data_IF_689875532744
#
_entry.id   IF_689875532744
#
_cell.length_a   1.000
_cell.length_b   1.000
_cell.length_c   1.000
_cell.angle_alpha   90.00
_cell.angle_beta   90.00
_cell.angle_gamma   90.00
#
_symmetry.space_group_name_H-M   'P 1'
#
loop_
_entity.id
_entity.type
_entity.pdbx_description
1 polymer ?
#
# COMPACT_ATOMS: atom_id res chain seq x y z
N UNK A 1 -25.91 -53.08 -52.72
CA UNK A 1 -24.56 -51.69 -52.84
C UNK A 1 -23.35 -51.78 -51.94
N UNK A 2 -22.52 -51.50 -52.54
CA UNK A 2 -21.05 -51.34 -52.03
C UNK A 2 -20.01 -50.09 -51.45
N UNK A 3 -19.50 -50.23 -50.89
CA UNK A 3 -18.03 -49.40 -50.43
C UNK A 3 -17.13 -49.59 -50.77
N UNK A 4 -16.31 -48.33 -50.67
CA UNK A 4 -14.77 -48.56 -50.85
C UNK A 4 -14.14 -48.70 -49.63
N UNK A 5 -13.52 -49.83 -49.89
CA UNK A 5 -12.83 -50.00 -48.38
C UNK A 5 -11.58 -49.57 -48.04
N UNK A 6 -11.06 -48.73 -48.47
CA UNK A 6 -9.72 -47.52 -48.72
C UNK A 6 -10.73 -46.10 -48.00
N UNK A 7 -11.79 -45.43 -48.03
CA UNK A 7 -12.30 -44.31 -47.49
C UNK A 7 -13.77 -44.58 -47.50
N UNK A 8 -14.23 -45.57 -47.38
CA UNK A 8 -15.90 -45.29 -47.12
C UNK A 8 -17.13 -45.03 -48.27
N UNK A 9 -16.44 -45.05 -49.53
CA UNK A 9 -17.21 -43.77 -50.43
C UNK A 9 -18.30 -44.88 -50.61
N UNK A 10 -19.60 -44.71 -51.26
CA UNK A 10 -20.69 -45.52 -51.67
C UNK A 10 -19.94 -45.75 -53.23
N UNK A 11 -20.37 -47.02 -54.19
CA UNK A 11 -20.05 -47.53 -55.23
C UNK A 11 -21.28 -47.61 -55.69
N UNK A 12 -21.42 -46.94 -56.83
CA UNK A 12 -22.14 -47.42 -58.03
C UNK A 12 -21.82 -48.31 -58.70
N UNK A 13 -22.86 -49.72 -59.39
CA UNK A 13 -22.40 -50.81 -59.81
C UNK A 13 -21.25 -50.70 -60.99
N UNK A 14 -20.46 -51.45 -61.34
CA UNK A 14 -19.44 -51.51 -62.83
C UNK A 14 -18.34 -50.68 -62.55
N UNK A 15 -18.49 -50.19 -61.79
CA UNK A 15 -16.56 -49.01 -61.50
C UNK A 15 -15.72 -49.41 -61.19
N UNK A 16 -14.86 -49.54 -61.94
CA UNK A 16 -13.29 -50.15 -61.67
C UNK A 16 -12.47 -49.43 -60.73
N UNK A 17 -12.76 -48.11 -60.58
CA UNK A 17 -11.85 -46.86 -59.64
C UNK A 17 -12.48 -46.30 -58.89
N UNK A 18 -12.42 -46.34 -57.68
CA UNK A 18 -13.56 -45.34 -56.84
C UNK A 18 -12.92 -43.96 -57.00
N UNK A 19 -13.70 -43.26 -57.69
CA UNK A 19 -13.70 -41.56 -58.08
C UNK A 19 -13.23 -40.70 -56.53
N UNK A 20 -13.33 -41.05 -55.54
CA UNK A 20 -12.93 -40.26 -54.77
C UNK A 20 -11.59 -40.44 -53.91
N UNK A 21 -10.78 -41.31 -54.57
CA UNK A 21 -9.31 -41.42 -54.33
C UNK A 21 -8.78 -42.60 -55.38
N UNK A 22 -9.01 -42.86 -56.39
CA UNK A 22 -8.22 -43.67 -57.08
C UNK A 22 -7.86 -44.80 -57.11
N UNK A 23 -8.55 -45.94 -55.90
CA UNK A 23 -8.41 -46.90 -55.90
C UNK A 23 -9.01 -48.01 -56.63
N UNK A 24 -8.50 -48.95 -57.69
CA UNK A 24 -8.75 -50.21 -58.32
C UNK A 24 -9.85 -50.78 -57.65
N UNK A 25 -10.69 -51.35 -58.31
CA UNK A 25 -12.12 -52.23 -57.14
C UNK A 25 -11.88 -54.01 -58.85
N UNK A 26 -10.67 -54.51 -58.16
CA UNK A 26 -11.44 -55.43 -58.79
C UNK A 26 -12.21 -56.51 -58.69
N UNK A 27 -13.21 -56.83 -59.82
CA UNK A 27 -14.26 -57.95 -59.55
C UNK A 27 -14.06 -59.30 -59.88
N UNK A 28 -14.49 -60.72 -58.62
CA UNK A 28 -14.33 -61.67 -59.25
C UNK A 28 -12.76 -62.79 -58.73
N UNK A 29 -12.30 -63.58 -58.14
CA UNK A 29 -13.17 -64.55 -58.18
C UNK A 29 -13.35 -65.46 -56.98
N UNK A 30 -14.25 -66.53 -56.50
CA UNK A 30 -14.51 -67.15 -55.75
C UNK A 30 -14.33 -69.02 -56.00
N UNK A 31 -13.82 -69.78 -55.90
CA UNK A 31 -13.89 -71.19 -56.24
C UNK A 31 -12.81 -71.22 -57.45
N UNK A 32 -12.13 -72.40 -57.57
CA UNK A 32 -11.90 -73.68 -58.06
C UNK A 32 -11.34 -75.03 -57.83
N UNK A 33 -11.46 -76.17 -58.04
CA UNK A 33 -10.35 -76.98 -57.75
C UNK A 33 -9.78 -77.54 -58.91
N UNK A 34 -9.26 -78.77 -58.70
CA UNK A 34 -8.45 -79.70 -60.03
C UNK A 34 -7.63 -79.10 -60.78
N UNK A 35 -6.70 -79.77 -61.00
CA UNK A 35 -6.36 -81.23 -61.58
C UNK A 35 -6.30 -80.99 -63.04
N UNK A 36 -4.87 -81.16 -64.02
CA UNK A 36 -4.41 -82.46 -63.57
C UNK A 36 -3.38 -82.11 -64.72
N UNK A 37 -1.13 -83.03 -63.99
CA UNK A 37 -0.88 -83.56 -64.58
C UNK A 37 -0.01 -82.38 -66.02
N UNK A 38 0.85 -82.80 -66.57
CA UNK A 38 2.52 -83.81 -66.58
C UNK A 38 3.74 -83.50 -65.72
N UNK A 39 4.01 -84.70 -65.34
CA UNK A 39 5.66 -84.80 -64.88
C UNK A 39 6.26 -86.22 -65.21
N UNK A 40 7.65 -85.90 -65.41
CA UNK A 40 8.42 -87.51 -65.66
C UNK A 40 9.94 -86.94 -66.19
N UNK A 41 10.86 -87.36 -65.77
CA UNK A 41 11.24 -88.21 -64.94
C UNK A 41 11.90 -88.13 -63.55
N UNK A 42 12.14 -88.98 -62.48
CA UNK A 42 12.58 -90.58 -62.12
C UNK A 42 12.43 -90.69 -60.72
N UNK A 43 12.49 -91.69 -59.53
CA UNK A 43 12.12 -93.26 -59.91
C UNK A 43 11.91 -93.81 -58.75
N UNK A 44 10.83 -94.70 -58.69
CA UNK A 44 10.86 -95.80 -58.29
C UNK A 44 11.26 -96.29 -56.95
N UNK A 45 10.52 -97.20 -56.27
CA UNK A 45 9.56 -98.51 -56.45
C UNK A 45 8.53 -98.73 -55.17
N UNK A 46 7.86 -99.49 -55.60
CA UNK A 46 6.43 -100.01 -54.60
C UNK A 46 6.22 -101.14 -54.04
N UNK A 47 5.87 -101.65 -52.61
CA UNK A 47 4.75 -102.73 -53.20
C UNK A 47 4.98 -103.44 -51.47
N UNK A 48 3.97 -104.07 -51.06
CA UNK A 48 2.94 -105.00 -50.16
C UNK A 48 3.75 -105.18 -49.37
N UNK A 49 2.94 -105.07 -47.87
CA UNK A 49 1.84 -105.80 -47.73
C UNK A 49 2.09 -106.12 -46.54
N UNK A 50 1.24 -107.02 -45.26
CA UNK A 50 1.29 -107.26 -43.68
C UNK A 50 1.55 -108.78 -43.89
N UNK A 51 2.02 -109.08 -42.72
CA UNK A 51 1.60 -110.48 -41.64
C UNK A 51 2.19 -110.45 -40.38
N UNK A 52 1.24 -111.06 -39.53
CA UNK A 52 1.53 -110.93 -37.77
C UNK A 52 3.30 -110.65 -37.55
N UNK A 53 2.69 -109.69 -35.88
CA UNK A 53 2.85 -109.95 -34.45
C UNK A 53 4.64 -109.75 -34.43
N UNK A 54 4.27 -108.51 -33.41
CA UNK A 54 5.29 -108.73 -32.10
C UNK A 54 6.40 -107.95 -31.95
N UNK A 55 6.38 -106.61 -31.52
CA UNK A 55 7.22 -105.83 -30.89
C UNK A 55 8.31 -105.00 -31.02
N UNK A 56 8.54 -103.67 -31.20
CA UNK A 56 9.31 -102.77 -30.89
C UNK A 56 10.05 -102.25 -31.39
N UNK A 57 10.92 -100.77 -30.94
CA UNK A 57 10.45 -100.11 -31.74
C UNK A 57 11.45 -99.00 -32.45
N UNK A 58 10.59 -97.37 -32.73
CA UNK A 58 11.21 -96.14 -32.76
C UNK A 58 10.91 -95.25 -33.16
N UNK A 59 11.11 -93.72 -32.66
CA UNK A 59 10.86 -92.61 -32.67
C UNK A 59 10.76 -91.89 -33.87
N UNK A 60 9.31 -90.92 -33.85
CA UNK A 60 9.68 -89.48 -34.01
C UNK A 60 8.09 -89.05 -34.67
N UNK A 61 7.55 -88.30 -33.69
CA UNK A 61 6.48 -87.60 -34.25
C UNK A 61 6.80 -85.91 -33.51
N UNK A 62 6.03 -85.29 -34.47
CA UNK A 62 6.13 -83.65 -34.22
C UNK A 62 5.05 -83.28 -32.78
N UNK A 63 5.57 -82.37 -32.08
CA UNK A 63 4.41 -81.56 -31.17
C UNK A 63 4.03 -80.74 -31.37
N UNK A 64 2.79 -81.14 -32.24
CA UNK A 64 1.75 -80.04 -32.36
C UNK A 64 1.18 -79.47 -31.21
N UNK A 65 0.82 -78.28 -31.05
CA UNK A 65 0.70 -77.25 -29.81
C UNK A 65 -0.44 -76.98 -30.41
N UNK A 66 -1.55 -78.23 -29.87
CA UNK A 66 -3.29 -77.63 -30.04
C UNK A 66 -3.52 -76.48 -29.06
N UNK A 67 -3.28 -75.09 -29.13
CA UNK A 67 -3.83 -74.22 -28.22
C UNK A 67 -5.04 -74.25 -27.87
N UNK A 68 -5.68 -74.25 -26.86
CA UNK A 68 -6.79 -74.54 -26.26
C UNK A 68 -7.86 -72.86 -26.89
N UNK A 69 -9.01 -72.91 -26.81
CA UNK A 69 -9.58 -71.84 -26.94
C UNK A 69 -9.33 -70.76 -26.01
N UNK A 70 -9.44 -71.47 -24.73
CA UNK A 70 -8.99 -70.28 -23.65
C UNK A 70 -7.84 -69.57 -23.86
N UNK A 71 -6.55 -70.28 -24.76
CA UNK A 71 -5.41 -69.88 -24.70
C UNK A 71 -5.64 -68.63 -25.93
N UNK A 72 -6.38 -69.04 -26.77
CA UNK A 72 -6.77 -67.92 -28.47
C UNK A 72 -7.50 -67.12 -27.62
N UNK A 73 -8.19 -66.73 -26.81
CA UNK A 73 -9.26 -65.70 -26.61
C UNK A 73 -7.72 -65.25 -25.58
N UNK A 74 -6.97 -65.46 -24.83
CA UNK A 74 -6.01 -65.14 -23.88
C UNK A 74 -4.91 -64.21 -24.84
N UNK A 75 -4.54 -64.64 -25.78
CA UNK A 75 -3.56 -64.00 -27.06
C UNK A 75 -4.58 -62.42 -27.48
N UNK A 76 -5.92 -63.09 -27.56
CA UNK A 76 -6.76 -61.80 -28.15
C UNK A 76 -6.47 -60.51 -27.23
N UNK A 77 -7.14 -61.08 -25.93
CA UNK A 77 -6.85 -60.27 -25.48
C UNK A 77 -5.87 -59.82 -24.84
N UNK A 78 -4.73 -60.13 -24.49
CA UNK A 78 -2.94 -59.42 -24.44
C UNK A 78 -2.54 -58.96 -25.73
N UNK A 79 -3.12 -58.89 -27.24
CA UNK A 79 -2.85 -57.93 -28.34
C UNK A 79 -3.30 -57.14 -28.03
N UNK A 80 -4.83 -56.76 -27.81
CA UNK A 80 -5.13 -55.52 -27.35
C UNK A 80 -4.60 -54.67 -26.70
N UNK A 81 -4.73 -55.60 -25.31
CA UNK A 81 -3.88 -54.81 -24.16
C UNK A 81 -2.18 -54.34 -24.78
N UNK A 82 -1.72 -54.66 -25.45
CA UNK A 82 -0.40 -54.65 -25.73
C UNK A 82 -0.85 -53.15 -26.80
N UNK A 83 -1.75 -53.32 -27.67
CA UNK A 83 -2.33 -52.25 -29.12
C UNK A 83 -2.85 -50.85 -27.91
N UNK A 84 -3.35 -51.09 -26.59
CA UNK A 84 -3.91 -50.30 -25.67
C UNK A 84 -2.28 -49.53 -25.31
N UNK A 85 -1.35 -50.49 -24.67
CA UNK A 85 -0.62 -50.22 -24.21
C UNK A 85 0.56 -48.97 -25.05
N UNK A 86 0.19 -49.73 -25.91
CA UNK A 86 1.31 -48.68 -27.63
C UNK A 86 1.09 -47.61 -27.55
N UNK A 87 0.00 -47.57 -27.88
CA UNK A 87 -1.35 -46.18 -27.89
C UNK A 87 -0.79 -45.23 -26.84
N UNK A 88 -1.04 -45.84 -25.70
CA UNK A 88 -1.26 -44.94 -24.45
C UNK A 88 0.64 -44.71 -24.45
N UNK A 89 1.58 -45.42 -24.77
CA UNK A 89 3.04 -45.29 -24.89
C UNK A 89 3.11 -44.13 -25.88
N UNK A 90 2.74 -44.00 -27.16
CA UNK A 90 2.91 -43.40 -27.80
C UNK A 90 2.21 -41.73 -27.78
N UNK A 91 0.86 -41.75 -27.45
CA UNK A 91 0.19 -40.33 -26.50
C UNK A 91 0.70 -39.92 -25.49
N UNK A 92 1.39 -40.30 -24.44
CA UNK A 92 2.50 -40.31 -22.84
C UNK A 92 3.50 -39.72 -23.09
N UNK A 93 4.51 -39.99 -24.44
CA UNK A 93 5.64 -39.80 -24.74
C UNK A 93 5.67 -38.28 -25.82
N UNK A 94 4.45 -38.56 -26.65
CA UNK A 94 3.89 -36.90 -27.18
C UNK A 94 3.43 -36.12 -26.24
N UNK A 95 3.09 -36.17 -25.06
CA UNK A 95 3.07 -35.01 -24.13
C UNK A 95 3.54 -35.00 -23.31
N UNK A 96 4.59 -36.12 -23.00
CA UNK A 96 6.23 -35.89 -22.25
C UNK A 96 7.15 -34.91 -22.75
N UNK A 97 6.79 -34.56 -24.13
CA UNK A 97 8.30 -33.68 -24.58
C UNK A 97 8.22 -32.38 -23.92
N UNK A 98 9.61 -32.04 -23.58
CA UNK A 98 9.97 -30.95 -23.35
C UNK A 98 9.83 -30.09 -23.81
N UNK A 99 9.92 -29.62 -25.29
CA UNK A 99 9.75 -28.74 -25.79
C UNK A 99 8.35 -28.13 -26.38
N UNK A 100 7.16 -29.05 -26.12
CA UNK A 100 5.91 -28.84 -26.42
C UNK A 100 5.61 -27.98 -25.14
N UNK A 101 5.95 -28.62 -24.44
CA UNK A 101 5.87 -27.24 -22.59
C UNK A 101 5.78 -26.22 -22.65
N UNK A 102 7.09 -25.89 -23.14
CA UNK A 102 7.99 -24.81 -23.96
C UNK A 102 6.54 -23.81 -24.90
N UNK A 103 6.63 -24.94 -26.33
CA UNK A 103 5.28 -24.35 -27.13
C UNK A 103 4.03 -24.01 -26.60
N UNK A 104 4.08 -24.68 -25.72
CA UNK A 104 2.64 -24.34 -25.25
C UNK A 104 2.21 -23.34 -24.13
N UNK A 105 3.58 -22.71 -23.34
CA UNK A 105 3.89 -21.70 -22.70
C UNK A 105 3.75 -20.53 -23.60
N UNK A 106 4.89 -20.47 -24.32
CA UNK A 106 4.65 -19.58 -25.68
C UNK A 106 3.45 -19.04 -26.35
N UNK A 107 2.67 -20.15 -26.63
CA UNK A 107 1.31 -20.20 -27.36
C UNK A 107 0.30 -19.58 -26.15
N UNK A 108 0.91 -19.55 -24.83
CA UNK A 108 -0.10 -19.59 -23.96
C UNK A 108 -0.27 -18.25 -23.52
N UNK A 109 0.93 -17.52 -23.29
CA UNK A 109 1.18 -16.13 -23.21
C UNK A 109 1.09 -15.23 -24.51
N UNK A 110 1.24 -15.83 -25.47
CA UNK A 110 1.11 -15.03 -26.98
C UNK A 110 -0.91 -14.64 -27.11
N UNK A 111 -1.32 -16.06 -27.01
CA UNK A 111 -2.93 -15.77 -26.96
C UNK A 111 -3.67 -15.54 -25.48
N UNK A 112 -3.07 -15.18 -24.56
CA UNK A 112 -3.96 -15.19 -23.35
C UNK A 112 -4.65 -16.14 -22.69
N UNK A 113 -3.88 -17.29 -23.08
CA UNK A 113 -4.76 -18.74 -22.85
C UNK A 113 -4.49 -19.16 -20.94
N UNK A 114 -5.18 -17.73 -19.89
CA UNK A 114 -5.13 -18.47 -18.83
C UNK A 114 -5.05 -20.14 -18.45
N UNK A 115 -6.15 -20.83 -18.82
CA UNK A 115 -6.15 -22.23 -18.35
C UNK A 115 -4.46 -22.97 -18.91
N UNK A 116 -4.19 -22.80 -20.37
CA UNK A 116 -3.11 -23.43 -20.49
C UNK A 116 -1.95 -23.14 -19.93
N UNK A 117 -1.64 -21.75 -19.50
CA UNK A 117 -0.97 -21.24 -18.72
C UNK A 117 -0.44 -21.71 -17.37
N UNK A 118 -1.40 -21.61 -16.54
CA UNK A 118 -1.82 -22.15 -14.94
C UNK A 118 -1.36 -23.85 -14.96
N UNK A 119 -1.81 -24.33 -16.13
CA UNK A 119 -1.67 -25.85 -16.60
C UNK A 119 -0.27 -26.15 -16.63
N UNK A 120 0.39 -25.15 -17.20
CA UNK A 120 2.72 -25.51 -17.61
C UNK A 120 3.18 -25.07 -16.58
N UNK A 121 2.63 -24.18 -15.73
CA UNK A 121 3.58 -23.38 -14.86
C UNK A 121 3.55 -24.68 -13.68
N UNK A 122 4.44 -24.45 -12.87
CA UNK A 122 4.64 -25.26 -11.59
C UNK A 122 5.45 -24.46 -10.40
N UNK A 123 5.35 -24.67 -9.43
CA UNK A 123 6.08 -24.49 -7.84
C UNK A 123 6.42 -25.82 -7.13
N UNK A 124 7.71 -25.32 -6.55
CA UNK A 124 7.75 -26.29 -5.50
C UNK A 124 7.16 -26.02 -3.95
N UNK A 125 6.58 -24.57 -3.74
CA UNK A 125 6.51 -23.88 -2.36
C UNK A 125 4.62 -24.04 -2.62
N UNK A 126 3.81 -25.07 -2.21
CA UNK A 126 2.50 -25.61 -2.23
C UNK A 126 1.72 -24.22 -1.46
N UNK A 127 2.27 -23.31 -0.84
CA UNK A 127 1.69 -21.94 -0.53
C UNK A 127 1.43 -21.37 -1.84
N UNK A 128 1.77 -21.65 -3.10
CA UNK A 128 1.80 -20.39 -3.76
C UNK A 128 0.51 -21.43 -4.96
N UNK A 129 -0.76 -20.68 -4.87
CA UNK A 129 -1.71 -20.80 -5.93
C UNK A 129 -1.64 -20.26 -7.08
N UNK A 130 -1.70 -21.23 -8.13
CA UNK A 130 -1.71 -21.26 -9.88
C UNK A 130 -2.93 -21.02 -9.97
N UNK A 131 -3.37 -20.34 -10.22
CA UNK A 131 -4.90 -20.03 -11.31
C UNK A 131 -5.26 -18.74 -11.88
N UNK A 132 -6.79 -18.83 -12.86
CA UNK A 132 -6.59 -17.77 -13.37
C UNK A 132 -6.68 -16.47 -12.91
N UNK A 133 -6.37 -16.02 -11.90
CA UNK A 133 -6.25 -14.75 -10.60
C UNK A 133 -4.90 -14.67 -10.78
N UNK A 134 -4.20 -15.55 -10.16
CA UNK A 134 -2.79 -15.29 -9.83
C UNK A 134 -2.00 -15.36 -10.78
N UNK A 135 -1.72 -15.73 -12.11
CA UNK A 135 -0.95 -16.01 -12.97
C UNK A 135 -1.45 -14.35 -13.93
N UNK A 136 -1.94 -13.34 -13.87
CA UNK A 136 -2.48 -12.34 -14.27
C UNK A 136 -1.28 -11.19 -14.60
N UNK A 137 -1.01 -11.03 -13.47
CA UNK A 137 0.55 -10.20 -13.55
C UNK A 137 1.40 -10.58 -14.33
N UNK A 138 2.04 -12.01 -14.09
CA UNK A 138 2.46 -12.68 -15.34
C UNK A 138 2.60 -12.32 -16.27
N UNK A 139 1.16 -12.77 -17.17
CA UNK A 139 1.12 -12.72 -18.45
C UNK A 139 0.87 -11.05 -18.97
N UNK A 140 0.37 -9.84 -18.01
CA UNK A 140 0.64 -8.78 -18.54
C UNK A 140 2.06 -8.67 -18.94
N UNK A 141 2.65 -8.66 -17.76
CA UNK A 141 4.36 -8.24 -17.62
C UNK A 141 5.10 -9.23 -19.05
N UNK A 142 4.84 -10.08 -19.74
CA UNK A 142 4.96 -10.40 -21.03
C UNK A 142 4.41 -10.07 -21.90
N UNK A 143 2.99 -9.46 -22.32
CA UNK A 143 2.15 -8.71 -23.04
C UNK A 143 2.99 -7.27 -23.02
N UNK A 144 3.74 -6.57 -21.95
CA UNK A 144 4.07 -5.52 -22.43
C UNK A 144 5.31 -5.57 -22.46
N UNK A 145 6.15 -6.51 -22.30
CA UNK A 145 7.55 -6.86 -22.35
C UNK A 145 7.75 -7.91 -23.53
N UNK A 146 7.52 -8.14 -24.33
CA UNK A 146 7.48 -9.34 -25.56
C UNK A 146 9.00 -9.17 -25.58
N UNK A 147 10.09 -8.27 -26.04
CA UNK A 147 11.18 -8.63 -26.25
C UNK A 147 12.28 -9.74 -25.07
N UNK A 148 11.13 -9.28 -23.58
CA UNK A 148 12.28 -10.28 -23.07
C UNK A 148 11.47 -11.64 -22.44
N UNK A 149 9.76 -11.46 -22.90
CA UNK A 149 9.59 -13.25 -23.66
C UNK A 149 10.32 -13.27 -24.09
N UNK A 150 10.27 -13.32 -25.19
CA UNK A 150 11.60 -13.89 -26.16
C UNK A 150 13.12 -14.65 -25.66
N UNK A 151 13.51 -13.86 -24.81
CA UNK A 151 14.32 -14.06 -24.40
C UNK A 151 14.00 -15.05 -23.22
N UNK A 152 13.35 -15.38 -22.44
CA UNK A 152 12.64 -16.41 -21.69
C UNK A 152 12.42 -17.42 -22.51
N UNK A 153 11.38 -17.33 -23.13
CA UNK A 153 11.12 -18.60 -24.41
C UNK A 153 12.69 -19.23 -24.93
N UNK A 154 13.72 -18.26 -25.23
CA UNK A 154 14.39 -19.17 -25.25
C UNK A 154 15.47 -19.48 -24.50
N UNK A 155 15.61 -19.21 -23.76
CA UNK A 155 16.13 -20.11 -22.55
C UNK A 155 15.63 -21.49 -22.40
N UNK A 156 14.33 -21.52 -21.98
CA UNK A 156 13.40 -22.99 -21.95
C UNK A 156 13.61 -23.64 -23.51
N UNK A 157 13.38 -22.98 -23.99
CA UNK A 157 14.05 -23.79 -25.40
C UNK A 157 15.30 -24.65 -25.27
N UNK A 158 16.44 -23.88 -24.68
CA UNK A 158 17.17 -24.66 -24.62
C UNK A 158 17.18 -25.67 -23.29
N UNK A 159 16.68 -25.31 -21.98
CA UNK A 159 16.67 -26.15 -20.89
C UNK A 159 15.65 -27.50 -21.73
N UNK A 160 15.03 -27.24 -22.74
CA UNK A 160 14.03 -28.43 -23.35
C UNK A 160 15.28 -29.23 -24.43
N UNK A 161 15.96 -28.64 -24.84
CA UNK A 161 17.30 -29.57 -25.53
C UNK A 161 17.83 -30.13 -24.57
N UNK A 162 18.06 -29.61 -23.70
CA UNK A 162 19.37 -30.35 -22.57
C UNK A 162 18.57 -31.13 -21.97
N UNK A 163 17.46 -31.03 -21.45
CA UNK A 163 16.37 -32.05 -20.77
C UNK A 163 16.34 -33.67 -21.66
N UNK A 164 16.47 -33.56 -22.91
CA UNK A 164 16.38 -34.11 -23.96
C UNK A 164 17.35 -35.40 -24.38
N UNK A 165 18.59 -34.97 -23.93
CA UNK A 165 19.93 -35.11 -24.56
C UNK A 165 20.51 -35.88 -23.31
N UNK A 166 20.41 -35.45 -21.86
CA UNK A 166 20.93 -35.97 -20.81
C UNK A 166 19.91 -36.77 -19.81
N UNK A 167 18.47 -36.63 -19.55
CA UNK A 167 17.88 -36.87 -18.86
C UNK A 167 17.74 -35.92 -17.48
N UNK A 168 18.30 -34.94 -17.04
CA UNK A 168 18.76 -34.48 -16.03
C UNK A 168 18.53 -32.72 -16.15
N UNK A 169 17.23 -32.68 -15.82
CA UNK A 169 17.20 -31.05 -15.34
C UNK A 169 17.43 -30.86 -13.89
N UNK A 170 18.78 -30.03 -13.48
CA UNK A 170 18.75 -29.49 -12.19
C UNK A 170 17.51 -28.70 -12.14
N UNK A 171 16.75 -28.84 -10.66
CA UNK A 171 15.86 -27.90 -10.16
C UNK A 171 16.55 -26.54 -10.27
N UNK A 172 15.38 -25.81 -9.58
CA UNK A 172 15.42 -24.02 -9.20
C UNK A 172 16.94 -23.60 -8.28
N UNK A 173 17.89 -24.49 -8.14
CA UNK A 173 19.00 -24.37 -7.23
C UNK A 173 20.25 -23.94 -7.69
N UNK A 174 20.00 -23.69 -8.55
CA UNK A 174 21.42 -22.39 -9.31
C UNK A 174 21.41 -21.17 -9.37
N UNK A 175 22.07 -20.03 -9.12
CA UNK A 175 22.80 -18.74 -8.61
C UNK A 175 22.10 -18.41 -10.17
N UNK A 176 21.30 -18.56 -10.84
CA UNK A 176 21.24 -17.93 -12.30
C UNK A 176 20.09 -16.81 -11.74
N UNK A 177 20.05 -15.76 -13.12
CA UNK A 177 18.61 -14.86 -12.68
C UNK A 177 17.57 -14.74 -12.99
N UNK A 178 17.35 -16.11 -13.61
CA UNK A 178 16.30 -17.00 -14.59
C UNK A 178 15.01 -17.22 -13.71
N UNK A 179 13.93 -16.00 -13.50
CA UNK A 179 12.69 -16.62 -12.77
C UNK A 179 11.54 -17.71 -13.04
N UNK A 180 11.92 -18.01 -14.50
CA UNK A 180 11.27 -19.19 -14.88
C UNK A 180 12.29 -20.49 -15.18
N UNK A 181 11.61 -21.46 -15.43
CA UNK A 181 13.23 -22.19 -16.39
C UNK A 181 12.13 -23.50 -16.46
N UNK A 182 12.71 -24.60 -17.25
CA UNK A 182 11.70 -26.19 -17.62
C UNK A 182 12.36 -27.24 -16.03
N UNK A 183 11.38 -27.50 -15.67
CA UNK A 183 11.63 -28.12 -14.82
C UNK A 183 10.81 -29.92 -14.82
N UNK A 184 11.71 -30.94 -14.26
CA UNK A 184 10.73 -32.41 -14.22
C UNK A 184 9.89 -32.06 -13.08
N UNK A 185 8.59 -32.24 -13.66
CA UNK A 185 7.72 -31.96 -11.71
C UNK A 185 6.84 -33.22 -11.87
N UNK A 186 7.86 -34.24 -11.57
CA UNK A 186 7.40 -35.83 -11.19
C UNK A 186 7.30 -36.50 -12.82
N UNK A 187 5.78 -37.80 -12.28
CA UNK A 187 5.31 -38.46 -13.27
C UNK A 187 3.92 -38.47 -13.63
N UNK A 188 3.95 -38.95 -14.73
CA UNK A 188 2.73 -38.35 -15.73
C UNK A 188 2.26 -40.27 -15.99
N UNK A 189 0.62 -40.60 -15.61
CA UNK A 189 0.16 -41.53 -16.46
C UNK A 189 1.74 -43.10 -15.59
N UNK A 190 1.64 -42.70 -14.33
CA UNK A 190 2.36 -43.67 -13.82
C UNK A 190 4.23 -43.80 -14.26
N UNK A 191 4.32 -43.72 -15.30
CA UNK A 191 5.77 -43.91 -16.06
C UNK A 191 5.90 -43.17 -17.24
N UNK A 192 5.39 -41.93 -17.29
CA UNK A 192 6.14 -40.61 -18.22
C UNK A 192 6.82 -39.90 -17.31
N UNK A 193 7.42 -38.73 -18.05
CA UNK A 193 8.52 -37.87 -17.19
C UNK A 193 7.16 -36.72 -17.22
N UNK A 194 6.90 -35.47 -16.80
CA UNK A 194 5.58 -34.71 -16.22
C UNK A 194 6.80 -33.47 -16.45
N UNK A 195 7.14 -32.97 -17.64
CA UNK A 195 7.66 -31.16 -17.78
C UNK A 195 6.56 -30.42 -17.58
N UNK A 196 7.36 -29.25 -16.29
CA UNK A 196 6.43 -27.83 -16.71
C UNK A 196 7.75 -26.65 -16.57
N UNK A 197 7.30 -25.77 -16.21
CA UNK A 197 7.68 -24.57 -16.29
C UNK A 197 7.90 -23.83 -14.50
N UNK A 198 9.28 -24.04 -13.84
CA UNK A 198 9.43 -23.56 -12.70
C UNK A 198 8.85 -22.28 -12.30
N UNK A 199 8.12 -21.87 -11.55
CA UNK A 199 8.63 -20.41 -11.21
C UNK A 199 8.67 -20.23 -9.76
N UNK A 200 10.18 -18.70 -9.79
CA UNK A 200 10.28 -18.43 -8.41
C UNK A 200 9.14 -17.89 -7.68
N UNK A 201 8.87 -18.49 -6.52
CA UNK A 201 8.00 -16.98 -6.02
C UNK A 201 8.48 -15.83 -5.40
N UNK A 202 7.58 -14.88 -5.02
CA UNK A 202 8.05 -13.38 -4.68
C UNK A 202 7.36 -13.54 -3.51
N UNK A 203 8.11 -12.54 -2.76
CA UNK A 203 7.67 -12.41 -1.31
C UNK A 203 8.01 -10.62 -0.80
N UNK A 204 6.91 -10.44 -0.06
CA UNK A 204 6.83 -8.80 0.40
C UNK A 204 7.35 -8.97 1.38
N UNK A 205 8.15 -8.49 2.33
CA UNK A 205 8.47 -8.29 3.46
C UNK A 205 8.07 -6.46 3.77
N UNK A 206 6.68 -6.38 4.26
CA UNK A 206 6.58 -4.80 4.74
C UNK A 206 6.73 -4.97 6.42
N UNK A 207 7.28 -3.59 6.59
CA UNK A 207 7.54 -2.97 7.48
C UNK A 207 6.92 -1.58 8.41
N UNK A 208 6.47 -1.00 9.36
CA UNK A 208 5.84 0.32 9.55
C UNK A 208 5.89 0.24 11.29
N UNK A 209 6.59 1.51 11.53
CA UNK A 209 6.11 2.12 13.35
C UNK A 209 4.92 2.26 13.57
N UNK A 210 3.66 2.57 12.19
CA UNK A 210 2.48 3.00 12.66
C UNK A 210 0.83 1.78 12.33
N UNK A 211 0.80 1.82 13.40
CA UNK A 211 -0.54 1.19 13.62
C UNK A 211 -1.79 1.42 12.77
N UNK A 212 -2.55 0.69 12.20
CA UNK A 212 -3.78 1.08 11.51
C UNK A 212 -3.79 1.07 10.03
N UNK A 213 -2.45 1.16 9.48
CA UNK A 213 -1.84 1.20 7.97
C UNK A 213 -2.49 0.03 7.41
N UNK A 214 -3.36 0.35 5.89
CA UNK A 214 -3.93 -1.00 5.37
C UNK A 214 -3.16 -1.19 3.98
N UNK A 215 -2.58 -2.48 3.96
CA UNK A 215 -1.87 -2.50 2.58
C UNK A 215 -2.95 -3.30 1.27
N UNK A 216 -2.41 -3.10 0.41
CA UNK A 216 -3.41 -3.50 -0.90
C UNK A 216 -2.61 -3.85 -1.77
N UNK A 217 -2.72 -4.64 -2.70
CA UNK A 217 -1.70 -5.32 -3.37
C UNK A 217 -2.54 -5.35 -4.36
N UNK A 218 -1.92 -4.49 -5.91
CA UNK A 218 -2.90 -4.11 -6.92
C UNK A 218 -4.41 -3.98 -6.82
N UNK A 219 -4.53 -3.07 -5.16
CA UNK A 219 -5.95 -2.87 -5.30
C UNK A 219 -6.98 -3.86 -4.16
N UNK A 220 -6.51 -5.13 -4.01
CA UNK A 220 -7.04 -6.52 -3.21
C UNK A 220 -6.29 -5.74 -1.66
N UNK A 221 -7.03 -5.52 -0.94
CA UNK A 221 -6.27 -5.37 0.36
C UNK A 221 -5.81 -6.75 1.21
N UNK A 222 -4.88 -7.09 1.72
CA UNK A 222 -4.15 -8.31 1.87
C UNK A 222 -3.62 -8.25 3.42
N UNK A 223 -3.75 -7.08 4.19
CA UNK A 223 -3.64 -7.06 5.52
C UNK A 223 -4.15 -5.65 6.12
N UNK A 224 -3.47 -5.51 7.43
CA UNK A 224 -3.10 -4.16 7.98
C UNK A 224 -2.53 -4.30 9.45
N UNK A 225 -1.64 -3.05 9.64
CA UNK A 225 -0.89 -3.11 10.71
C UNK A 225 -1.78 -3.15 12.22
N UNK A 226 -1.39 -3.88 13.47
CA UNK A 226 -1.42 -3.96 14.29
C UNK A 226 -0.68 -3.55 15.35
N UNK A 227 0.72 -3.44 15.23
CA UNK A 227 1.41 -2.76 16.34
C UNK A 227 2.24 -1.39 15.75
N UNK A 228 3.03 -1.04 16.50
CA UNK A 228 3.77 0.48 16.25
C UNK A 228 5.57 -0.04 16.16
N UNK A 229 5.38 -1.70 15.78
CA UNK A 229 6.70 -2.51 15.44
C UNK A 229 6.64 -3.19 14.43
N UNK A 230 5.67 -3.27 13.42
CA UNK A 230 4.48 -4.21 12.63
C UNK A 230 5.83 -4.76 11.38
N UNK A 231 5.76 -5.80 11.35
CA UNK A 231 6.94 -6.49 10.42
C UNK A 231 5.90 -7.77 10.17
N UNK A 232 5.33 -7.61 8.30
CA UNK A 232 4.90 -9.39 8.27
C UNK A 232 5.25 -9.36 6.78
N UNK A 233 5.50 -10.80 6.56
CA UNK A 233 5.84 -11.05 5.19
C UNK A 233 4.45 -11.46 4.24
N UNK A 234 4.51 -11.10 3.32
CA UNK A 234 2.99 -11.33 2.11
C UNK A 234 3.92 -12.12 1.13
N UNK A 235 3.28 -12.99 0.72
CA UNK A 235 3.37 -14.04 -0.46
C UNK A 235 3.11 -15.54 -0.03
N UNK A 236 3.51 -16.71 -0.77
CA UNK A 236 4.46 -16.28 -2.15
C UNK A 236 3.46 -15.75 -3.19
N UNK A 237 4.10 -14.99 -4.09
CA UNK A 237 3.75 -14.56 -5.07
C UNK A 237 4.17 -15.31 -6.93
N UNK A 238 3.48 -14.77 -7.75
CA UNK A 238 3.91 -15.50 -9.27
C UNK A 238 4.53 -14.17 -9.30
N UNK A 239 5.89 -14.39 -10.11
CA UNK A 239 6.78 -13.73 -10.83
C UNK A 239 5.87 -12.57 -11.57
N UNK A 240 5.99 -11.24 -11.80
CA UNK A 240 5.49 -10.63 -12.41
C UNK A 240 5.75 -8.86 -11.93
N UNK A 241 4.97 -8.14 -12.44
CA UNK A 241 4.85 -6.90 -11.80
C UNK A 241 3.76 -6.32 -10.73
N UNK A 242 3.90 -5.61 -9.67
CA UNK A 242 2.89 -5.38 -8.83
C UNK A 242 2.72 -3.76 -8.07
N UNK A 243 2.04 -3.43 -7.85
CA UNK A 243 2.11 -1.93 -7.07
C UNK A 243 1.44 -2.48 -5.33
N UNK A 244 2.15 -2.47 -4.24
CA UNK A 244 1.42 -2.49 -3.18
C UNK A 244 1.17 -0.74 -2.66
N UNK A 245 0.14 -0.99 -2.25
CA UNK A 245 -0.19 0.83 -1.65
C UNK A 245 -0.38 0.44 0.03
N UNK A 246 0.74 1.04 0.54
CA UNK A 246 0.22 1.38 1.92
C UNK A 246 -0.94 2.74 2.33
N UNK A 247 -2.11 2.62 2.60
CA UNK A 247 -2.75 3.82 2.98
C UNK A 247 -2.60 4.29 4.73
N UNK A 248 -2.70 5.24 5.22
CA UNK A 248 -2.77 5.86 6.31
C UNK A 248 -3.59 6.38 6.75
N UNK A 249 -4.97 6.57 7.76
CA UNK A 249 -5.72 7.33 7.93
C UNK A 249 -6.12 7.65 9.47
N UNK A 250 -5.04 8.66 9.84
CA UNK A 250 -5.06 9.04 11.23
C UNK A 250 -5.97 9.94 11.76
N UNK A 251 -6.20 10.32 13.00
CA UNK A 251 -6.63 11.67 13.62
C UNK A 251 -6.01 13.00 12.90
N UNK A 252 -4.86 13.32 12.51
CA UNK A 252 -3.89 13.97 12.35
C UNK A 252 -4.01 14.51 10.51
N UNK A 253 -3.13 13.39 10.22
CA UNK A 253 -2.94 13.40 8.74
C UNK A 253 -3.46 11.93 8.06
N UNK A 254 -4.00 11.99 6.85
CA UNK A 254 -3.95 10.69 5.88
C UNK A 254 -2.75 10.73 4.71
N UNK A 255 -2.41 9.05 4.49
CA UNK A 255 -1.43 9.46 3.64
C UNK A 255 -1.14 7.93 2.76
N UNK A 256 -0.79 8.07 1.40
CA UNK A 256 -0.79 7.28 0.40
C UNK A 256 0.55 6.54 0.12
N UNK A 257 1.36 5.85 0.42
CA UNK A 257 2.61 5.26 0.18
C UNK A 257 2.48 3.99 -1.08
N UNK A 258 2.64 4.52 -2.50
CA UNK A 258 2.51 3.34 -3.79
C UNK A 258 4.27 2.63 -3.41
N UNK A 259 4.51 1.51 -3.92
CA UNK A 259 5.47 0.95 -3.75
C UNK A 259 5.20 0.16 -5.04
N UNK A 260 6.15 0.34 -6.04
CA UNK A 260 6.17 -0.98 -7.25
C UNK A 260 7.33 -2.15 -6.73
N UNK A 261 7.00 -3.25 -7.54
CA UNK A 261 7.53 -4.28 -7.35
C UNK A 261 7.21 -5.27 -8.32
N UNK A 262 8.90 -5.66 -8.87
CA UNK A 262 9.71 -6.28 -10.34
C UNK A 262 9.68 -7.77 -9.43
N UNK A 263 9.04 -8.77 -9.51
CA UNK A 263 9.55 -10.09 -9.28
C UNK A 263 9.91 -10.71 -10.57
N UNK A 264 10.42 -10.18 -11.76
CA UNK A 264 10.73 -10.83 -13.15
C UNK A 264 12.41 -10.52 -13.49
N UNK A 265 12.61 -9.44 -12.47
CA UNK A 265 14.51 -9.05 -12.86
C UNK A 265 15.51 -10.13 -12.09
N UNK A 266 15.29 -11.20 -11.35
CA UNK A 266 16.17 -11.62 -10.78
C UNK A 266 16.99 -11.58 -10.03
N UNK A 267 16.48 -9.99 -9.15
CA UNK A 267 17.47 -9.97 -8.11
C UNK A 267 17.28 -10.38 -6.72
N UNK A 268 16.06 -10.46 -6.41
CA UNK A 268 15.54 -11.25 -4.75
C UNK A 268 14.40 -11.63 -5.21
N UNK A 269 14.44 -12.48 -4.22
CA UNK A 269 13.12 -13.16 -4.33
C UNK A 269 12.07 -12.48 -3.37
N UNK A 270 12.89 -11.57 -2.22
CA UNK A 270 12.42 -10.81 -1.22
C UNK A 270 12.44 -9.59 -1.38
N UNK A 271 11.45 -8.73 -1.42
CA UNK A 271 11.65 -7.39 -1.44
C UNK A 271 11.09 -6.72 -0.14
N UNK A 272 12.25 -6.09 0.55
CA UNK A 272 11.74 -5.45 1.90
C UNK A 272 10.91 -3.87 1.57
N UNK A 273 10.33 -3.40 2.48
CA UNK A 273 9.21 -1.96 2.01
C UNK A 273 9.27 -1.78 3.27
N UNK A 274 9.61 -0.38 3.56
CA UNK A 274 9.27 0.19 4.71
C UNK A 274 8.45 1.42 5.06
N UNK A 275 7.36 1.28 5.62
CA UNK A 275 6.36 2.41 4.76
C UNK A 275 6.15 3.48 5.76
N UNK A 276 6.13 4.79 5.59
CA UNK A 276 5.26 6.11 6.28
C UNK A 276 6.91 6.45 7.64
N UNK A 277 8.05 6.43 6.84
CA UNK A 277 9.62 6.81 8.05
C UNK A 277 9.32 8.15 7.69
N UNK A 278 8.37 9.00 7.10
CA UNK A 278 8.01 10.20 7.07
C UNK A 278 7.26 11.20 8.19
N UNK A 279 6.10 9.34 9.19
CA UNK A 279 5.39 9.98 10.10
C UNK A 279 6.13 9.83 11.67
N UNK A 280 5.75 10.77 12.33
CA UNK A 280 6.82 10.57 13.70
C UNK A 280 5.63 10.49 14.69
N UNK A 281 5.93 10.46 15.85
CA UNK A 281 5.21 10.20 16.63
C UNK A 281 6.42 11.20 18.20
N UNK A 282 5.67 12.10 18.40
CA UNK A 282 6.30 13.07 19.72
C UNK A 282 5.83 13.44 20.85
N UNK A 283 6.43 13.17 21.70
CA UNK A 283 5.97 13.86 22.84
C UNK A 283 6.05 15.18 23.31
N UNK A 284 4.70 15.45 23.68
CA UNK A 284 4.29 17.06 23.78
C UNK A 284 4.71 17.79 24.71
N UNK A 285 5.83 18.57 25.17
CA UNK A 285 5.69 19.02 26.52
C UNK A 285 5.66 20.78 26.51
N UNK A 286 5.12 21.22 27.82
CA UNK A 286 4.93 22.33 28.08
C UNK A 286 5.45 22.98 29.49
N UNK A 287 5.68 23.98 29.75
CA UNK A 287 5.77 25.01 31.13
C UNK A 287 3.87 24.92 31.56
N UNK A 288 3.44 24.63 30.77
CA UNK A 288 1.37 24.39 30.82
C UNK A 288 1.13 23.36 30.06
N UNK A 289 0.97 22.24 31.39
CA UNK A 289 0.42 20.84 31.45
C UNK A 289 -0.88 21.00 30.78
N UNK A 290 -1.54 22.01 31.08
CA UNK A 290 -3.00 22.24 31.04
C UNK A 290 -3.56 22.43 29.29
N UNK A 291 -2.33 23.19 28.90
CA UNK A 291 -2.34 23.88 27.77
C UNK A 291 -3.29 22.74 26.74
N UNK A 292 -3.96 23.23 25.62
CA UNK A 292 -4.53 22.30 24.80
C UNK A 292 -3.41 22.16 23.38
N UNK A 293 -3.40 21.00 22.89
CA UNK A 293 -2.87 21.00 21.50
C UNK A 293 -3.40 21.68 20.61
N UNK A 294 -3.04 22.38 19.32
CA UNK A 294 -3.40 22.44 18.59
C UNK A 294 -2.33 21.86 16.76
N UNK A 295 -2.78 21.24 16.00
CA UNK A 295 -2.23 20.63 15.40
C UNK A 295 -2.67 21.39 13.68
N UNK A 296 -1.95 21.85 12.91
CA UNK A 296 -2.50 23.01 11.39
C UNK A 296 -3.64 23.15 12.29
N UNK A 297 -3.68 24.48 12.84
CA UNK A 297 -4.46 25.31 13.61
C UNK A 297 -5.91 24.96 13.89
N UNK A 298 -6.01 23.51 14.13
CA UNK A 298 -7.21 23.19 14.89
C UNK A 298 -7.15 22.27 16.07
N UNK A 299 -8.20 22.80 16.94
CA UNK A 299 -8.17 22.14 18.55
C UNK A 299 -8.40 20.49 18.64
N UNK A 300 -7.33 20.22 19.29
CA UNK A 300 -6.92 17.94 18.86
C UNK A 300 -7.52 17.87 20.05
N UNK A 301 -8.74 18.35 20.95
CA UNK A 301 -9.67 18.11 22.21
C UNK A 301 -8.62 17.41 23.07
N UNK A 302 -7.05 17.29 23.46
CA UNK A 302 -5.94 16.71 24.14
C UNK A 302 -5.03 18.33 24.56
N UNK A 303 -4.90 17.75 25.65
CA UNK A 303 -4.07 18.69 27.06
C UNK A 303 -2.89 17.98 26.19
N UNK A 304 -1.64 18.82 26.60
CA UNK A 304 -0.36 18.60 26.67
C UNK A 304 0.15 17.36 28.18
N UNK A 305 -0.73 17.40 29.41
CA UNK A 305 -0.71 16.48 30.08
C UNK A 305 -1.35 15.30 29.70
N UNK A 306 -2.44 15.22 28.61
CA UNK A 306 -3.03 13.97 28.58
C UNK A 306 -2.73 13.08 27.37
N UNK A 307 -1.14 14.15 26.68
CA UNK A 307 -0.89 13.80 25.20
C UNK A 307 -0.26 12.81 24.80
N UNK A 308 0.51 12.10 26.05
CA UNK A 308 1.49 10.92 25.97
C UNK A 308 2.34 10.59 24.56
N UNK A 309 2.33 9.34 23.97
CA UNK A 309 3.03 9.90 23.02
C UNK A 309 2.37 10.27 21.56
N UNK A 310 2.11 11.08 21.23
CA UNK A 310 1.32 12.21 20.27
C UNK A 310 2.13 11.94 18.76
N UNK A 311 0.52 12.08 18.17
CA UNK A 311 0.74 11.18 17.04
C UNK A 311 -0.34 10.39 16.08
N UNK A 312 0.47 9.30 15.08
CA UNK A 312 1.52 10.09 14.21
C UNK A 312 1.36 11.39 13.56
N UNK A 313 2.44 12.09 13.01
CA UNK A 313 2.29 13.64 12.68
C UNK A 313 3.09 13.28 11.24
N UNK A 314 2.93 14.10 10.22
CA UNK A 314 3.64 14.15 9.00
C UNK A 314 4.96 15.31 9.18
N UNK A 315 5.76 15.29 8.45
CA UNK A 315 6.79 16.26 8.58
C UNK A 315 6.37 17.43 8.14
N UNK A 316 6.79 18.29 8.69
CA UNK A 316 5.89 20.02 8.29
C UNK A 316 4.47 20.20 9.13
N UNK A 317 4.29 19.32 9.62
CA UNK A 317 2.91 19.57 10.75
C UNK A 317 3.41 20.72 11.62
N UNK A 318 2.49 21.37 12.08
CA UNK A 318 2.62 22.54 13.04
C UNK A 318 1.78 22.27 14.12
N UNK A 319 2.48 22.44 15.42
CA UNK A 319 2.02 22.40 16.36
C UNK A 319 1.91 23.75 17.25
N UNK A 320 1.02 24.07 18.01
CA UNK A 320 1.41 24.97 18.98
C UNK A 320 0.40 24.63 20.41
N UNK A 321 0.31 25.51 21.55
CA UNK A 321 -0.44 25.12 22.44
C UNK A 321 -1.48 26.51 22.61
N UNK A 322 -2.47 26.16 23.36
CA UNK A 322 -3.38 27.48 23.76
C UNK A 322 -3.65 27.25 24.91
N UNK A 323 -4.03 27.72 26.17
CA UNK A 323 -4.47 28.07 27.36
C UNK A 323 -5.27 29.46 27.70
N UNK A 324 -6.20 29.37 28.66
CA UNK A 324 -6.72 30.69 29.20
C UNK A 324 -6.65 30.89 30.83
N UNK A 325 -5.55 32.25 30.98
CA UNK A 325 -5.00 32.47 31.68
C UNK A 325 -5.36 33.71 32.59
N UNK A 326 -6.41 33.90 34.03
CA UNK A 326 -6.71 35.08 34.12
C UNK A 326 -7.68 35.87 33.23
N UNK A 327 -8.54 34.84 32.70
CA UNK A 327 -9.65 34.97 31.54
C UNK A 327 -9.42 35.74 30.64
N UNK A 328 -7.76 35.79 30.11
CA UNK A 328 -6.69 35.95 28.39
C UNK A 328 -6.58 34.59 28.23
N UNK A 329 -6.23 34.50 26.62
CA UNK A 329 -6.08 33.10 26.25
C UNK A 329 -4.82 33.88 25.22
N UNK A 330 -4.04 32.59 25.83
CA UNK A 330 -2.31 32.91 25.56
C UNK A 330 -2.19 31.76 24.38
N UNK A 331 -1.16 31.88 23.51
CA UNK A 331 -0.81 30.82 21.98
C UNK A 331 0.99 30.92 22.57
N UNK A 332 1.49 29.56 22.77
CA UNK A 332 2.81 29.35 22.48
C UNK A 332 3.86 29.80 21.20
N UNK A 333 4.92 29.24 21.28
CA UNK A 333 5.67 29.28 20.29
C UNK A 333 4.61 28.43 19.06
N UNK A 334 4.94 28.80 17.88
CA UNK A 334 4.59 27.45 16.95
C UNK A 334 5.26 26.62 16.63
N UNK A 335 5.67 25.57 16.64
CA UNK A 335 6.88 24.59 16.81
C UNK A 335 5.90 23.97 15.29
N UNK A 336 7.31 23.06 14.00
CA UNK A 336 7.07 22.53 12.95
C UNK A 336 7.66 20.91 13.47
N UNK A 337 6.85 20.08 13.09
CA UNK A 337 7.16 18.55 13.46
C UNK A 337 8.13 18.12 12.01
N UNK A 338 9.66 17.61 11.96
CA UNK A 338 10.81 17.29 11.27
C UNK A 338 11.08 16.28 11.76
N UNK A 339 11.97 15.56 10.60
CA UNK A 339 12.09 13.80 10.62
C UNK A 339 12.71 13.62 11.71
N UNK A 340 12.40 12.61 12.60
CA UNK A 340 13.51 11.81 13.91
C UNK A 340 13.17 13.01 15.16
N UNK A 341 12.23 14.01 15.30
CA UNK A 341 11.95 14.60 16.28
C UNK A 341 11.60 13.34 17.27
N UNK A 342 11.36 13.97 18.88
CA UNK A 342 10.97 13.09 19.70
C UNK A 342 10.53 13.56 20.83
N UNK A 343 10.77 14.86 21.02
CA UNK A 343 9.84 16.06 21.84
C UNK A 343 9.67 17.20 21.56
N UNK A 344 8.32 17.42 21.36
CA UNK A 344 8.35 19.40 21.08
C UNK A 344 7.49 19.85 22.21
N UNK A 345 8.36 21.22 22.89
CA UNK A 345 8.26 22.19 23.58
C UNK A 345 7.73 23.21 23.54
N UNK A 346 6.55 23.66 24.00
CA UNK A 346 5.30 24.69 23.75
C UNK A 346 5.63 25.52 24.73
N UNK A 347 5.93 26.42 24.30
CA UNK A 347 6.47 27.38 25.25
C UNK A 347 5.76 28.81 25.45
N UNK A 348 5.40 29.50 26.28
CA UNK A 348 4.08 30.49 26.80
C UNK A 348 4.89 31.65 27.46
N UNK A 349 6.31 31.51 27.22
CA UNK A 349 6.90 32.98 27.64
C UNK A 349 6.92 34.84 27.32
N UNK A 350 7.18 34.12 25.89
CA UNK A 350 7.00 34.94 25.26
C UNK A 350 5.21 35.92 25.10
N UNK A 351 4.41 35.26 25.08
CA UNK A 351 3.25 35.14 25.15
C UNK A 351 2.74 36.39 26.62
N UNK A 352 3.60 35.61 27.86
CA UNK A 352 3.18 36.30 29.12
C UNK A 352 3.95 37.81 29.30
N UNK A 353 5.18 37.28 28.66
CA UNK A 353 5.94 39.07 28.39
C UNK A 353 5.17 39.91 27.56
N UNK A 354 4.80 39.45 26.35
CA UNK A 354 3.84 40.20 25.31
C UNK A 354 2.44 41.08 26.86
N UNK A 355 2.00 39.89 27.50
CA UNK A 355 0.26 40.83 28.66
C UNK A 355 1.20 41.57 29.62
N UNK A 356 2.58 41.12 30.15
CA UNK A 356 3.51 42.48 30.93
C UNK A 356 3.47 43.20 30.87
N UNK A 357 4.11 43.69 29.46
CA UNK A 357 4.39 44.49 28.66
C UNK A 357 3.18 45.58 28.55
N UNK A 358 2.29 45.57 27.66
CA UNK A 358 0.74 46.13 28.14
C UNK A 358 0.46 46.34 29.02
N UNK A 359 0.20 45.76 30.09
CA UNK A 359 -0.23 45.87 31.77
C UNK A 359 0.47 46.99 32.45
N UNK A 360 1.86 46.86 32.85
CA UNK A 360 2.97 48.17 32.57
C UNK A 360 3.13 48.92 31.89
N UNK A 361 2.13 49.15 30.14
CA UNK A 361 2.33 50.40 29.69
C UNK A 361 0.54 51.37 29.98
N UNK A 362 -0.20 50.26 30.16
CA UNK A 362 -2.04 51.12 31.11
C UNK A 362 -1.44 51.23 31.93
N UNK A 363 -1.07 50.63 33.08
CA UNK A 363 -0.09 51.22 34.52
C UNK A 363 0.13 52.11 34.39
N UNK A 364 1.13 53.02 33.66
CA UNK A 364 1.86 53.81 33.19
C UNK A 364 1.33 54.82 32.72
N UNK A 365 0.42 54.54 31.57
CA UNK A 365 -0.15 55.75 31.00
C UNK A 365 -1.58 55.96 32.24
N UNK A 366 -2.20 55.37 33.16
CA UNK A 366 -3.06 55.93 34.07
C UNK A 366 -2.07 56.72 35.38
N UNK A 367 -1.11 56.07 35.83
CA UNK A 367 -0.23 57.15 36.65
C UNK A 367 0.03 57.94 35.96
N UNK A 368 0.76 58.57 34.96
CA UNK A 368 1.30 59.84 34.33
C UNK A 368 -0.32 60.22 33.95
N UNK A 369 -1.26 60.07 33.79
CA UNK A 369 -2.55 60.85 33.37
C UNK A 369 -3.01 61.46 34.80
N UNK A 370 -2.82 61.15 36.18
CA UNK A 370 -3.30 61.20 37.16
C UNK A 370 -2.53 62.48 37.89
N UNK A 371 -0.66 62.14 37.81
CA UNK A 371 0.09 63.21 38.24
C UNK A 371 0.09 64.12 36.97
N UNK A 372 0.10 64.23 35.37
CA UNK A 372 -0.20 65.16 34.83
C UNK A 372 -1.57 66.13 34.94
N UNK A 373 -2.52 65.14 35.51
CA UNK A 373 -3.59 65.84 35.37
C UNK A 373 -4.11 66.80 36.85
N UNK A 374 -3.12 66.18 38.23
CA UNK A 374 -3.59 67.65 39.16
C UNK A 374 -2.24 68.51 38.78
N UNK A 375 -1.01 67.92 38.04
CA UNK A 375 -0.42 68.98 37.36
C UNK A 375 -0.98 70.03 36.53
N UNK A 376 -1.69 70.11 35.95
CA UNK A 376 -2.58 70.35 34.70
C UNK A 376 -3.62 71.42 35.21
N UNK A 377 -4.13 71.06 36.70
CA UNK A 377 -5.31 71.78 37.14
C UNK A 377 -4.46 72.98 37.82
N UNK A 378 -3.34 72.44 38.71
CA UNK A 378 -2.66 73.32 39.27
C UNK A 378 -2.24 74.42 38.48
N UNK A 379 -1.84 74.34 37.82
CA UNK A 379 -0.96 75.16 36.63
C UNK A 379 -2.11 76.19 35.08
N UNK A 380 -2.82 75.52 34.77
CA UNK A 380 -3.43 75.77 34.19
C UNK A 380 -3.15 75.04 32.67
N UNK A 381 -2.80 74.33 32.45
CA UNK A 381 -1.58 73.75 31.49
C UNK A 381 -1.70 72.88 31.00
N UNK A 382 -2.43 72.27 30.08
CA UNK A 382 -3.04 71.15 29.53
C UNK A 382 -1.91 70.55 28.76
N UNK A 383 -0.94 70.90 28.67
CA UNK A 383 0.45 70.49 27.34
C UNK A 383 0.87 68.94 27.78
N UNK A 384 0.79 68.85 29.29
CA UNK A 384 1.72 67.34 29.20
C UNK A 384 0.83 66.16 29.20
N UNK A 385 -0.63 66.71 29.95
CA UNK A 385 -1.83 66.14 29.52
C UNK A 385 -1.83 65.38 28.35
N UNK A 386 -2.00 66.42 27.53
CA UNK A 386 -2.71 66.39 25.95
C UNK A 386 -2.30 64.64 24.92
N UNK A 387 -0.67 64.65 25.45
CA UNK A 387 -0.17 63.54 25.00
C UNK A 387 -0.82 61.86 25.32
N UNK A 388 -1.10 62.44 26.24
CA UNK A 388 -2.05 60.75 27.18
C UNK A 388 -3.37 60.45 27.15
N UNK A 389 -3.61 61.60 26.30
CA UNK A 389 -5.40 61.89 25.87
C UNK A 389 -5.42 61.20 24.71
N UNK A 390 -6.09 60.37 24.16
CA UNK A 390 -6.50 60.06 22.72
C UNK A 390 -7.71 61.25 22.08
N UNK A 391 -7.11 61.82 20.97
CA UNK A 391 -8.02 63.50 20.57
C UNK A 391 -9.19 63.18 19.83
N UNK A 392 -9.91 63.94 20.32
CA UNK A 392 -11.03 63.96 20.29
C UNK A 392 -11.99 62.85 20.88
N UNK A 393 -11.96 62.76 22.31
CA UNK A 393 -11.99 61.76 23.13
C UNK A 393 -13.14 62.06 24.32
N UNK A 394 -13.69 61.60 24.89
CA UNK A 394 -14.73 61.89 25.87
C UNK A 394 -14.36 62.39 27.25
N UNK A 395 -12.79 61.78 27.74
CA UNK A 395 -11.67 62.45 28.47
C UNK A 395 -11.13 63.40 28.14
N UNK A 396 -10.78 63.65 26.70
CA UNK A 396 -10.11 64.67 26.22
C UNK A 396 -10.69 66.32 26.15
N UNK A 397 -12.26 66.08 25.84
CA UNK A 397 -12.97 67.07 25.77
C UNK A 397 -13.17 67.59 27.31
N UNK A 398 -13.60 66.53 28.09
CA UNK A 398 -13.74 66.86 29.64
C UNK A 398 -12.76 67.68 30.32
N UNK A 399 -11.65 66.93 30.70
CA UNK A 399 -10.24 68.00 30.66
C UNK A 399 -10.31 69.31 30.31
N UNK A 400 -10.01 68.92 29.25
CA UNK A 400 -10.13 70.88 28.50
C UNK A 400 -10.90 71.14 29.08
N UNK A 401 -12.41 71.11 29.31
CA UNK A 401 -13.15 71.84 29.73
C UNK A 401 -13.11 72.14 31.70
N UNK A 402 -13.03 70.88 32.19
CA UNK A 402 -12.07 71.10 33.83
C UNK A 402 -11.29 71.93 34.36
N UNK A 403 -10.32 71.71 34.06
CA UNK A 403 -8.80 72.24 33.99
C UNK A 403 -8.74 73.73 34.31
N UNK A 404 -9.10 74.68 33.39
CA UNK A 404 -9.57 75.93 33.62
C UNK A 404 -10.85 76.32 34.23
N UNK A 405 -11.70 75.66 34.42
CA UNK A 405 -12.52 76.49 35.37
C UNK A 405 -12.26 76.55 36.57
N UNK A 406 -11.53 74.70 37.10
CA UNK A 406 -11.05 74.42 38.67
C UNK A 406 -9.40 74.96 38.88
N UNK A 407 -8.81 75.86 38.36
CA UNK A 407 -7.61 76.56 38.24
C UNK A 407 -8.22 77.82 38.62
N UNK A 408 -9.24 78.66 37.77
CA UNK A 408 -10.15 79.73 37.86
C UNK A 408 -11.06 79.81 39.44
N UNK A 409 -11.19 78.81 40.44
CA UNK A 409 -11.97 78.72 41.39
C UNK A 409 -11.06 78.61 42.42
N UNK A 410 -9.87 78.89 42.09
CA UNK A 410 -8.19 78.76 43.05
C UNK A 410 -8.54 77.26 43.82
N UNK A 411 -8.69 76.28 43.48
CA UNK A 411 -8.99 74.79 43.79
C UNK A 411 -7.01 74.39 43.00
N UNK A 412 -6.56 73.38 43.95
CA UNK A 412 -5.36 72.63 43.61
C UNK A 412 -5.76 71.42 44.22
N UNK A 413 -4.97 70.26 43.42
CA UNK A 413 -5.24 68.90 43.91
C UNK A 413 -3.58 68.13 44.01
N UNK A 414 -3.59 67.40 44.99
CA UNK A 414 -2.18 66.69 44.70
C UNK A 414 -2.58 64.93 44.76
N UNK A 415 -2.26 64.19 44.19
CA UNK A 415 -2.68 62.63 44.01
C UNK A 415 -1.82 62.10 45.46
N UNK A 416 -2.47 61.73 46.22
CA UNK A 416 -1.65 61.14 47.46
C UNK A 416 -1.28 59.47 46.98
N UNK A 417 -2.13 58.87 46.24
CA UNK A 417 -2.20 57.09 46.36
C UNK A 417 -2.82 57.01 44.97
N UNK A 418 -2.74 55.87 44.38
CA UNK A 418 -3.06 55.63 42.83
C UNK A 418 -2.99 53.57 43.41
N UNK A 419 -3.82 53.83 43.41
CA UNK A 419 -4.26 51.53 43.36
C UNK A 419 -4.71 51.08 41.68
N UNK A 420 -4.70 50.52 41.05
CA UNK A 420 -5.18 50.25 39.91
C UNK A 420 -5.99 48.64 40.58
N UNK A 421 -7.13 48.79 40.70
CA UNK A 421 -8.21 47.51 41.28
C UNK A 421 -8.40 46.22 40.30
N UNK A 422 -8.64 46.58 38.86
CA UNK A 422 -8.26 45.22 37.69
C UNK A 422 -8.32 46.14 36.84
N UNK A 423 -8.08 45.06 35.90
CA UNK A 423 -7.78 45.37 34.51
C UNK A 423 -8.29 44.59 33.29
N UNK A 424 -8.83 45.11 31.84
CA UNK A 424 -8.74 44.11 30.87
C UNK A 424 -8.51 44.53 29.41
N UNK A 425 -8.39 43.83 28.65
CA UNK A 425 -7.84 43.98 27.25
C UNK A 425 -9.22 43.54 26.05
N UNK A 426 -8.97 43.73 25.48
CA UNK A 426 -9.44 43.46 23.84
C UNK A 426 -8.84 42.37 23.43
N UNK A 427 -9.35 41.13 22.50
CA UNK A 427 -8.79 40.17 22.13
C UNK A 427 -7.71 40.38 21.27
N UNK A 428 -7.58 41.50 20.55
CA UNK A 428 -6.67 42.49 19.46
C UNK A 428 -5.39 42.87 20.38
N UNK A 429 -5.47 42.93 21.87
CA UNK A 429 -5.03 43.61 22.88
C UNK A 429 -4.80 45.26 22.32
N UNK A 430 -5.64 45.93 21.44
CA UNK A 430 -5.26 47.27 21.13
C UNK A 430 -6.90 48.24 21.98
N UNK A 431 -7.39 47.91 22.34
CA UNK A 431 -8.01 49.09 23.61
C UNK A 431 -8.57 47.48 25.08
N UNK A 432 -9.29 48.41 25.45
CA UNK A 432 -9.91 48.00 27.42
C UNK A 432 -9.88 48.91 28.35
N UNK A 433 -10.65 48.57 29.51
CA UNK A 433 -10.91 49.19 30.34
C UNK A 433 -10.04 49.04 31.85
N UNK A 434 -9.82 49.89 32.28
CA UNK A 434 -8.53 49.76 34.19
C UNK A 434 -9.77 50.41 34.70
N UNK A 435 -9.99 49.90 36.41
CA UNK A 435 -10.57 50.72 37.44
C UNK A 435 -9.55 50.69 38.41
N UNK A 436 -9.56 52.18 39.29
CA UNK A 436 -8.81 52.29 39.77
C UNK A 436 -9.86 52.98 40.72
N UNK A 437 -8.63 52.84 42.21
CA UNK A 437 -8.62 53.70 43.89
C UNK A 437 -8.06 54.55 43.89
N UNK A 438 -8.11 56.03 43.54
CA UNK A 438 -7.26 56.99 43.86
C UNK A 438 -7.28 58.10 45.31
N UNK A 439 -6.75 58.44 45.51
CA UNK A 439 -6.84 59.44 46.77
C UNK A 439 -6.32 60.78 46.55
N UNK A 440 -7.02 62.18 46.37
CA UNK A 440 -6.40 62.95 46.35
C UNK A 440 -6.77 64.06 47.64
N UNK A 441 -5.79 65.03 47.56
CA UNK A 441 -5.98 66.36 48.32
C UNK A 441 -6.36 67.59 47.51
N UNK A 442 -6.92 67.91 48.59
CA UNK A 442 -8.30 68.76 47.46
C UNK A 442 -7.91 70.26 48.37
N UNK A 443 -7.30 71.23 47.65
CA UNK A 443 -6.80 72.47 48.69
C UNK A 443 -7.67 73.54 47.82
N UNK A 444 -8.11 74.22 48.79
CA UNK A 444 -9.47 75.58 48.19
C UNK A 444 -9.28 76.28 49.90
N UNK A 445 -9.28 78.03 49.19
CA UNK A 445 -9.70 79.00 50.31
C UNK A 445 -8.81 78.80 51.57
N UNK A 446 -7.75 78.34 51.35
CA UNK A 446 -7.02 78.04 52.58
C UNK A 446 -7.08 76.90 53.57
N UNK A 447 -8.46 76.05 53.28
CA UNK A 447 -8.31 74.46 53.87
C UNK A 447 -8.19 73.79 52.58
N UNK A 448 -8.22 72.56 53.22
CA UNK A 448 -7.72 71.37 52.49
C UNK A 448 -8.84 69.84 52.45
N UNK A 449 -8.68 69.08 51.69
CA UNK A 449 -9.53 68.11 52.46
C UNK A 449 -9.53 66.45 51.58
N UNK A 450 -9.10 65.37 52.10
CA UNK A 450 -9.04 64.40 51.00
C UNK A 450 -10.22 63.55 50.81
N UNK A 451 -10.38 63.60 49.43
CA UNK A 451 -11.22 62.76 48.88
C UNK A 451 -10.60 61.00 48.32
N UNK A 452 -11.51 60.22 48.23
CA UNK A 452 -11.22 58.99 47.45
C UNK A 452 -12.31 59.02 45.94
N UNK A 453 -11.50 58.34 45.37
CA UNK A 453 -12.47 58.51 43.74
C UNK A 453 -12.40 56.95 43.45
N UNK A 454 -12.93 56.53 42.60
CA UNK A 454 -12.95 55.20 42.02
C UNK A 454 -13.47 55.43 40.23
N UNK A 455 -12.69 55.63 39.78
CA UNK A 455 -12.74 55.54 38.09
C UNK A 455 -12.86 54.46 37.17
N UNK A 456 -13.37 54.06 36.54
CA UNK A 456 -13.30 52.97 34.87
C UNK A 456 -12.84 54.21 34.05
N UNK A 457 -12.00 53.60 33.55
CA UNK A 457 -10.79 54.21 32.38
C UNK A 457 -11.01 53.35 31.09
N UNK A 458 -11.74 54.02 29.91
CA UNK A 458 -10.92 53.29 28.69
C UNK A 458 -9.73 53.70 28.22
N UNK A 459 -9.11 52.73 27.83
CA UNK A 459 -7.84 52.94 26.90
C UNK A 459 -7.71 52.65 25.39
N UNK A 460 -7.22 53.36 24.37
CA UNK A 460 -6.65 52.65 23.00
C UNK A 460 -5.46 52.70 22.42
N UNK A 461 -5.10 51.88 21.76
CA UNK A 461 -3.39 52.24 20.99
C UNK A 461 -3.45 52.90 20.27
N UNK A 462 -2.47 54.00 20.11
CA UNK A 462 -2.38 54.75 18.87
C UNK A 462 -1.32 54.33 17.92
N UNK A 463 -1.75 53.83 17.04
CA UNK A 463 -0.44 53.20 15.89
C UNK A 463 0.47 54.36 16.01
N UNK A 464 0.37 55.26 15.70
CA UNK A 464 0.91 56.94 15.28
C UNK A 464 2.07 57.52 16.31
N UNK A 465 1.31 57.20 17.71
CA UNK A 465 2.08 57.37 18.22
C UNK A 465 2.90 56.06 19.32
N UNK A 466 2.86 55.05 18.76
CA UNK A 466 2.99 53.65 19.18
C UNK A 466 3.35 53.25 20.96
N UNK A 467 2.11 53.60 20.99
CA UNK A 467 1.09 53.07 22.59
C UNK A 467 -0.23 53.81 23.13
N UNK A 468 -0.84 53.44 24.23
CA UNK A 468 -2.09 53.17 24.25
C UNK A 468 -2.06 54.92 24.99
N UNK A 469 -3.51 55.62 24.65
CA UNK A 469 -3.94 56.56 24.95
C UNK A 469 -5.34 56.67 25.80
N UNK A 470 -5.63 57.49 26.78
CA UNK A 470 -7.12 57.30 27.39
C UNK A 470 -8.16 58.09 26.47
N UNK A 471 -9.37 57.44 26.47
CA UNK A 471 -10.48 57.80 25.42
C UNK A 471 -11.85 57.94 26.51
N UNK A 472 -11.82 57.34 27.59
CA UNK A 472 -13.15 57.95 28.46
C UNK A 472 -12.70 57.99 30.36
N UNK A 473 -12.94 58.52 31.12
CA UNK A 473 -13.37 58.42 32.38
C UNK A 473 -14.61 57.79 33.39
N UNK A 474 -15.20 57.28 33.91
CA UNK A 474 -16.23 57.02 34.74
C UNK A 474 -16.12 56.85 36.15
N UNK A 475 -17.05 57.97 36.91
CA UNK A 475 -16.97 57.40 38.30
C UNK A 475 -17.57 56.35 38.76
N UNK A 476 -16.78 55.52 39.36
CA UNK A 476 -17.99 53.81 39.52
C UNK A 476 -18.43 54.40 41.16
N UNK A 477 -19.61 53.78 41.37
CA UNK A 477 -20.51 54.18 42.47
C UNK A 477 -19.89 52.73 43.23
#
# INVERSE_FOLDING_TARGET
>A
MSFCRKCGEKLEEGQKFCAKCGTELNENQDKLDEKIADNDEYMDEDDYNYNNEIIVPTNNERRNFGSSMKTRIGIVIASIVVVLLIGLYAIGNLMSNPSKVVARFENAVASGNKGDLVSTLYCDDNRLEINDKTVVPLLTYFKDNPSYLNTVVNGLKKDAANASQTKALTGMNGSGRSVLTLAYAGKKFLFFPNYKIAIKPGFIQVKTSIKDVVFSLNGTEIGKSDSDNFSKEFGPFIPGKYTILANYKGKYTSLSDPHDINFMDGSSDKVNIETFTNLNYVKVKSDYPDAKIFVNGKDTGTKVADAGNFGPLDNNTKIYGVITKDGKMLKSNEETVDQGDKDVYLNFAQAESLIRNQENQVHNLVYWYTYYFTRAVNTNSFYMLEDLLYPGSQIYDEQKGYIPDTYGKGIKEEIMSFNLLSYKLSDDNKSGTVNTEEVYNIYQNGSSSIKTFKYTYTFKYNEAKNGYQMQSIQATK
#
